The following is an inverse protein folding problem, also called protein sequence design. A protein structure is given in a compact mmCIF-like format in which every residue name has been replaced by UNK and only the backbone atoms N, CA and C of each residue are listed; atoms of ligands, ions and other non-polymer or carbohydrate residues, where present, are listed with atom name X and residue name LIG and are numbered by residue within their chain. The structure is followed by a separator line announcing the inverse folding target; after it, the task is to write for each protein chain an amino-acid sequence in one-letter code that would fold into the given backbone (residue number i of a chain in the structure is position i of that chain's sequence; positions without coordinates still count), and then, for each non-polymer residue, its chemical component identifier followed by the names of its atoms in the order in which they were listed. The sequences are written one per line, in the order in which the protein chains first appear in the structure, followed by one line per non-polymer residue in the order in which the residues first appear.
data_IF_615689156947
#
_entry.id   IF_615689156947
#
_cell.length_a   1.000
_cell.length_b   1.000
_cell.length_c   1.000
_cell.angle_alpha   90.00
_cell.angle_beta   90.00
_cell.angle_gamma   90.00
#
_symmetry.space_group_name_H-M   'P 1'
#
loop_
_entity.id
_entity.type
_entity.pdbx_description
1 polymer ?
#
# COMPACT_ATOMS: atom_id res chain seq x y z
N UNK A 1 76.69 26.62 -41.81
CA UNK A 1 75.63 27.05 -43.26
C UNK A 1 74.78 26.50 -42.89
N UNK A 2 73.00 26.45 -42.83
CA UNK A 2 71.82 26.37 -42.75
C UNK A 2 71.61 25.36 -41.79
N UNK A 3 70.69 25.52 -40.92
CA UNK A 3 69.39 25.15 -40.48
C UNK A 3 68.19 25.65 -41.50
N UNK A 4 67.03 25.33 -41.62
CA UNK A 4 66.16 24.17 -40.56
C UNK A 4 64.86 23.51 -41.11
N UNK A 5 64.52 22.57 -40.20
CA UNK A 5 63.13 22.55 -40.34
C UNK A 5 62.83 21.56 -39.54
N UNK A 6 61.47 21.95 -38.35
CA UNK A 6 60.55 21.11 -37.88
C UNK A 6 60.53 19.42 -37.80
N UNK A 7 59.94 18.77 -36.65
CA UNK A 7 59.11 19.47 -35.54
C UNK A 7 59.24 19.22 -34.15
N UNK A 8 58.94 19.24 -32.79
CA UNK A 8 58.62 18.56 -31.57
C UNK A 8 57.23 17.19 -31.45
N UNK A 9 57.56 16.16 -31.22
CA UNK A 9 56.43 15.72 -30.53
C UNK A 9 56.70 15.74 -29.08
N UNK A 10 55.51 16.62 -29.11
CA UNK A 10 54.99 16.63 -27.33
C UNK A 10 54.55 15.32 -26.90
N UNK A 11 55.49 14.57 -25.80
CA UNK A 11 55.20 13.65 -25.08
C UNK A 11 54.32 14.67 -24.09
N UNK A 12 52.70 14.02 -24.55
CA UNK A 12 51.54 14.40 -23.50
C UNK A 12 51.84 13.20 -22.31
N UNK A 13 52.54 13.68 -20.61
CA UNK A 13 52.89 13.09 -19.95
C UNK A 13 51.24 12.57 -19.25
N UNK A 14 50.60 11.63 -19.82
CA UNK A 14 49.29 10.93 -19.50
C UNK A 14 49.32 11.11 -17.83
N UNK A 15 49.18 11.42 -16.95
CA UNK A 15 49.27 11.32 -15.50
C UNK A 15 48.48 10.40 -14.95
N UNK A 16 49.08 9.26 -14.78
CA UNK A 16 48.72 7.98 -14.11
C UNK A 16 47.68 7.60 -13.12
N UNK A 17 47.50 8.63 -12.38
CA UNK A 17 46.16 9.06 -11.25
C UNK A 17 44.95 9.12 -11.10
N UNK A 18 44.26 9.20 -12.29
CA UNK A 18 42.98 9.72 -12.48
C UNK A 18 41.95 8.51 -13.37
N UNK A 19 42.87 7.40 -13.69
CA UNK A 19 42.00 6.60 -14.52
C UNK A 19 41.80 5.05 -13.36
N UNK A 20 41.83 5.14 -12.15
CA UNK A 20 42.26 4.26 -11.14
C UNK A 20 40.94 3.87 -10.35
N UNK A 21 40.60 5.61 -9.98
CA UNK A 21 39.34 5.55 -9.54
C UNK A 21 37.86 5.56 -9.97
N UNK A 22 37.60 5.11 -11.18
CA UNK A 22 36.34 5.29 -11.68
C UNK A 22 36.18 3.75 -12.32
N UNK A 23 37.18 2.63 -12.12
CA UNK A 23 36.58 1.18 -12.30
C UNK A 23 36.28 0.57 -11.42
N UNK A 24 36.79 1.27 -10.18
CA UNK A 24 36.68 0.49 -8.79
C UNK A 24 35.23 0.65 -8.30
N UNK A 25 34.66 1.77 -9.11
CA UNK A 25 33.20 2.21 -8.76
C UNK A 25 32.18 1.11 -9.27
N UNK A 26 32.84 0.20 -10.65
CA UNK A 26 31.62 -0.81 -11.62
C UNK A 26 31.97 -2.22 -11.09
N UNK A 27 33.39 -2.46 -10.44
CA UNK A 27 32.97 -3.61 -10.03
C UNK A 27 32.51 -4.02 -8.32
N UNK A 28 32.32 -3.25 -7.71
CA UNK A 28 31.51 -3.18 -6.41
C UNK A 28 30.00 -3.07 -6.38
N UNK A 29 29.27 -3.84 -7.27
CA UNK A 29 28.00 -4.12 -7.65
C UNK A 29 27.47 -5.96 -7.82
N UNK A 30 28.40 -6.59 -7.95
CA UNK A 30 28.50 -7.47 -8.13
C UNK A 30 29.27 -8.48 -7.18
N UNK A 31 29.31 -8.16 -5.87
CA UNK A 31 29.84 -9.20 -4.44
C UNK A 31 29.42 -8.62 -3.45
N UNK A 32 27.50 -9.00 -3.18
CA UNK A 32 27.07 -9.07 -1.83
C UNK A 32 25.94 -10.07 -2.23
N UNK A 33 26.22 -11.42 -2.36
CA UNK A 33 25.54 -12.90 -2.44
C UNK A 33 26.73 -13.71 -2.36
N UNK A 34 27.48 -13.31 -0.77
CA UNK A 34 28.19 -14.44 -0.01
C UNK A 34 27.00 -14.79 1.36
N UNK A 35 26.18 -15.09 0.96
CA UNK A 35 25.01 -16.27 1.96
C UNK A 35 25.78 -17.59 2.11
N UNK A 36 25.99 -17.31 3.59
CA UNK A 36 26.91 -18.34 4.33
C UNK A 36 25.69 -19.52 4.25
N UNK A 37 26.26 -20.69 3.11
CA UNK A 37 25.73 -22.05 3.41
C UNK A 37 24.52 -22.04 3.99
N UNK A 38 23.25 -21.83 3.55
CA UNK A 38 21.92 -22.33 2.88
C UNK A 38 22.43 -23.50 2.01
N UNK A 39 21.65 -25.09 2.17
CA UNK A 39 21.08 -25.64 0.88
C UNK A 39 20.45 -24.75 -0.04
N UNK A 40 21.13 -24.64 -1.17
CA UNK A 40 20.44 -23.68 -2.39
C UNK A 40 19.16 -24.11 -2.55
N UNK A 41 18.05 -23.28 -1.86
CA UNK A 41 16.47 -24.07 -1.79
C UNK A 41 15.92 -24.75 -3.24
N UNK A 42 15.28 -26.13 -3.24
CA UNK A 42 15.36 -26.57 -4.43
C UNK A 42 14.29 -25.74 -5.66
N UNK A 43 13.80 -24.62 -4.84
CA UNK A 43 12.97 -23.80 -5.71
C UNK A 43 13.26 -22.57 -5.51
N UNK A 44 12.91 -21.38 -6.28
CA UNK A 44 13.11 -20.15 -6.42
C UNK A 44 11.89 -19.42 -5.65
N UNK A 45 11.51 -18.61 -5.25
CA UNK A 45 10.39 -17.91 -4.85
C UNK A 45 10.66 -16.42 -4.67
N UNK A 46 9.81 -15.23 -5.53
CA UNK A 46 10.27 -14.04 -4.99
C UNK A 46 8.67 -13.12 -5.32
N UNK A 47 8.70 -12.34 -5.14
CA UNK A 47 7.78 -11.04 -4.34
C UNK A 47 7.80 -10.01 -5.06
N UNK A 48 6.75 -9.57 -6.10
CA UNK A 48 7.71 -7.67 -6.58
C UNK A 48 6.68 -7.01 -6.43
N UNK A 49 6.71 -6.03 -5.95
CA UNK A 49 5.80 -5.05 -5.95
C UNK A 49 5.86 -4.00 -7.79
N UNK A 50 4.90 -4.37 -8.54
CA UNK A 50 4.74 -4.15 -9.92
C UNK A 50 4.20 -2.95 -9.97
N UNK A 51 3.12 -2.33 -9.11
CA UNK A 51 2.68 -0.91 -8.85
C UNK A 51 3.97 -0.12 -8.76
N UNK A 52 3.63 1.19 -8.32
CA UNK A 52 4.61 2.54 -7.69
C UNK A 52 4.42 2.37 -6.27
N UNK A 53 5.42 2.85 -6.11
CA UNK A 53 6.06 3.02 -4.30
C UNK A 53 5.01 3.88 -3.27
N UNK A 54 3.99 4.27 -4.12
CA UNK A 54 2.81 5.63 -3.32
C UNK A 54 3.84 6.63 -3.28
N UNK A 55 3.03 7.57 -2.55
CA UNK A 55 2.22 7.13 -1.54
C UNK A 55 0.35 6.57 -2.29
N UNK A 56 0.14 5.91 -1.93
CA UNK A 56 -1.25 5.22 -2.12
C UNK A 56 -2.39 5.97 -1.29
N UNK A 57 -3.62 5.91 -1.67
CA UNK A 57 -4.77 6.32 -0.90
C UNK A 57 -5.09 5.54 -0.39
N UNK A 58 -6.39 5.47 0.57
CA UNK A 58 -7.04 4.26 0.80
C UNK A 58 -8.41 3.75 -0.16
N UNK A 59 -8.15 2.57 -0.08
CA UNK A 59 -9.08 2.39 -1.36
C UNK A 59 -8.49 1.60 -2.38
N UNK A 60 -7.42 2.16 -2.59
CA UNK A 60 -6.47 1.93 -3.54
C UNK A 60 -6.04 0.66 -3.71
N UNK A 61 -5.87 -0.20 -5.15
CA UNK A 61 -5.41 -0.82 -5.38
C UNK A 61 -3.48 -0.93 -5.49
N UNK A 62 -3.12 -2.38 -4.90
CA UNK A 62 -1.76 -2.01 -5.08
C UNK A 62 -1.50 -3.30 -5.98
N UNK A 63 -0.43 -3.68 -6.86
CA UNK A 63 -0.32 -5.52 -7.79
C UNK A 63 0.98 -5.74 -6.93
N UNK A 64 1.10 -6.77 -7.05
CA UNK A 64 2.25 -7.46 -6.82
C UNK A 64 2.30 -9.08 -8.16
N UNK A 65 3.19 -9.50 -8.04
CA UNK A 65 3.81 -10.56 -8.33
C UNK A 65 4.96 -11.12 -7.81
N UNK A 66 3.97 -12.61 -7.86
CA UNK A 66 4.41 -13.38 -7.41
C UNK A 66 4.80 -14.82 -8.20
N UNK A 67 6.19 -14.97 -7.98
CA UNK A 67 6.82 -15.66 -9.06
C UNK A 67 7.86 -16.93 -8.54
N UNK A 68 8.08 -18.12 -9.01
CA UNK A 68 8.76 -18.92 -8.87
C UNK A 68 9.35 -19.88 -9.62
N UNK A 69 10.47 -20.30 -9.65
CA UNK A 69 10.50 -21.87 -10.36
C UNK A 69 11.24 -23.17 -9.59
N UNK A 70 10.93 -24.32 -9.91
CA UNK A 70 11.39 -25.54 -9.30
C UNK A 70 12.78 -25.86 -10.04
N UNK A 71 14.38 -25.69 -9.37
CA UNK A 71 15.52 -25.53 -9.81
C UNK A 71 16.11 -27.24 -9.77
N UNK A 72 15.10 -27.77 -9.30
CA UNK A 72 15.46 -29.58 -9.67
C UNK A 72 15.01 -30.13 -10.51
N UNK A 73 15.91 -30.85 -11.68
CA UNK A 73 15.43 -31.26 -12.86
C UNK A 73 15.56 -32.95 -12.33
N UNK A 74 15.28 -33.40 -11.65
CA UNK A 74 16.10 -35.00 -11.68
C UNK A 74 14.61 -35.10 -11.15
N UNK A 75 14.18 -34.82 -9.55
CA UNK A 75 13.18 -35.32 -8.64
C UNK A 75 11.67 -34.16 -9.00
N UNK A 76 11.84 -32.98 -9.29
CA UNK A 76 10.92 -32.33 -9.26
C UNK A 76 11.27 -31.27 -7.90
N UNK A 77 9.67 -30.25 -7.42
CA UNK A 77 9.91 -30.38 -6.03
C UNK A 77 8.71 -30.87 -5.41
N UNK A 78 7.96 -31.75 -6.18
CA UNK A 78 6.78 -32.29 -5.55
C UNK A 78 6.01 -31.54 -5.64
N UNK A 79 4.90 -31.05 -4.78
CA UNK A 79 3.92 -30.31 -4.50
C UNK A 79 4.34 -28.65 -3.81
N UNK A 80 3.65 -27.78 -4.55
CA UNK A 80 4.01 -26.52 -4.20
C UNK A 80 2.51 -25.89 -3.40
N UNK A 81 3.19 -25.78 -2.48
CA UNK A 81 1.94 -24.47 -1.74
C UNK A 81 2.43 -22.97 -1.21
N UNK A 82 1.93 -21.86 -1.77
CA UNK A 82 2.09 -21.16 -1.46
C UNK A 82 0.91 -20.22 -0.32
N UNK A 83 1.44 -19.71 0.29
CA UNK A 83 0.84 -18.82 1.44
C UNK A 83 1.02 -17.51 1.66
N UNK A 84 0.33 -16.42 0.90
CA UNK A 84 0.56 -15.08 1.18
C UNK A 84 -0.21 -14.32 2.23
N UNK A 85 0.48 -14.02 3.51
CA UNK A 85 -0.51 -13.15 4.49
C UNK A 85 -0.11 -12.10 4.28
N UNK A 86 -1.57 -11.16 4.55
CA UNK A 86 -1.11 -9.34 4.33
C UNK A 86 -0.89 -8.81 5.29
N UNK A 87 -0.35 -7.49 5.37
CA UNK A 87 0.11 -6.33 6.63
C UNK A 87 -1.92 -6.17 6.84
N UNK A 88 -1.85 -5.76 8.50
CA UNK A 88 -2.83 -5.34 8.48
C UNK A 88 -3.56 -3.93 7.70
N UNK A 89 -2.86 -3.06 7.04
CA UNK A 89 -3.27 -2.26 5.89
C UNK A 89 -4.00 -2.82 4.53
N UNK A 90 -4.09 -4.25 4.51
CA UNK A 90 -4.50 -4.87 3.14
C UNK A 90 -4.93 -5.67 3.33
N UNK A 91 -6.17 -5.86 2.16
CA UNK A 91 -6.54 -6.65 1.96
C UNK A 91 -6.72 -7.33 0.41
N UNK A 92 -7.34 -8.88 0.07
CA UNK A 92 -7.32 -9.08 -1.23
C UNK A 92 -8.70 -8.25 -1.96
N UNK A 93 -8.31 -8.04 -3.30
CA UNK A 93 -9.22 -6.74 -3.90
C UNK A 93 -9.96 -7.41 -4.67
N UNK A 94 -9.77 -8.89 -5.58
CA UNK A 94 -10.01 -9.74 -6.26
C UNK A 94 -9.17 -10.84 -6.26
N UNK A 95 -9.91 -12.12 -5.96
CA UNK A 95 -9.40 -13.60 -6.75
C UNK A 95 -8.59 -13.57 -7.98
N UNK A 96 -7.17 -13.94 -8.12
CA UNK A 96 -6.59 -14.22 -9.15
C UNK A 96 -6.94 -15.71 -9.53
N UNK A 97 -6.76 -15.76 -11.10
CA UNK A 97 -6.93 -17.05 -11.86
C UNK A 97 -5.60 -17.43 -12.27
N UNK A 98 -5.72 -18.60 -12.29
CA UNK A 98 -3.97 -18.96 -12.98
C UNK A 98 -4.73 -20.99 -13.15
N UNK A 99 -4.25 -20.93 -14.42
CA UNK A 99 -4.38 -22.01 -14.86
C UNK A 99 -3.39 -22.88 -14.47
N UNK A 100 -2.24 -22.68 -13.97
CA UNK A 100 -0.86 -23.72 -12.96
C UNK A 100 -1.39 -23.93 -11.81
N UNK A 101 -2.17 -23.14 -10.93
CA UNK A 101 -2.50 -23.98 -9.84
C UNK A 101 -3.78 -24.92 -10.09
N UNK A 102 -3.11 -26.12 -9.10
CA UNK A 102 -4.64 -26.41 -8.78
C UNK A 102 -5.92 -26.16 -8.02
N UNK A 103 -5.41 -24.90 -7.07
CA UNK A 103 -6.21 -24.65 -6.42
C UNK A 103 -5.61 -23.53 -5.75
N UNK A 104 -6.50 -22.14 -6.09
CA UNK A 104 -6.54 -21.06 -5.36
C UNK A 104 -7.97 -21.02 -4.52
N UNK A 105 -7.03 -20.45 -3.03
CA UNK A 105 -7.96 -20.33 -2.13
C UNK A 105 -8.13 -18.42 -1.41
N UNK A 106 -9.27 -17.89 -2.26
CA UNK A 106 -8.92 -16.50 -1.61
C UNK A 106 -10.54 -15.90 -1.54
N UNK A 107 -10.82 -15.04 -0.84
CA UNK A 107 -12.00 -14.11 -0.40
C UNK A 107 -11.46 -12.72 -0.39
N UNK A 108 -12.74 -12.00 -1.67
CA UNK A 108 -12.35 -10.81 -1.31
C UNK A 108 -12.05 -9.97 0.07
N UNK A 109 -11.83 -9.41 0.67
CA UNK A 109 -12.06 -8.59 1.97
C UNK A 109 -10.87 -9.62 2.99
N UNK A 110 -10.25 -10.54 2.53
CA UNK A 110 -9.62 -11.34 3.35
C UNK A 110 -8.18 -11.02 2.91
N UNK A 111 -7.60 -11.22 4.09
CA UNK A 111 -5.77 -10.60 4.80
C UNK A 111 -4.92 -12.39 4.24
N UNK A 112 -5.64 -12.99 3.23
CA UNK A 112 -5.03 -14.43 2.92
C UNK A 112 -5.37 -14.81 2.14
N UNK A 113 -4.29 -15.38 1.28
CA UNK A 113 -4.37 -15.80 -0.03
C UNK A 113 -3.09 -17.19 0.00
N UNK A 114 -4.08 -18.18 -0.42
CA UNK A 114 -2.55 -19.48 -0.20
C UNK A 114 -3.30 -20.34 -1.86
N UNK A 115 -2.06 -20.79 -2.50
CA UNK A 115 -2.56 -21.42 -3.96
C UNK A 115 -1.51 -22.85 -3.69
N UNK A 116 -2.26 -23.76 -4.04
CA UNK A 116 -1.68 -25.13 -4.79
C UNK A 116 -1.41 -25.37 -5.60
N UNK A 117 -0.14 -26.46 -5.85
CA UNK A 117 -0.07 -26.71 -7.30
C UNK A 117 0.51 -28.57 -6.25
N UNK A 118 -0.68 -29.42 -7.11
CA UNK A 118 -0.07 -30.76 -6.96
C UNK A 118 1.30 -31.66 -7.34
N UNK A 119 1.61 -30.51 -8.55
CA UNK A 119 3.22 -31.57 -9.21
C UNK A 119 3.79 -30.15 -9.78
N UNK A 120 4.54 -29.99 -9.31
CA UNK A 120 5.48 -28.93 -9.69
C UNK A 120 6.83 -29.62 -10.03
N UNK A 121 7.19 -29.55 -11.28
CA UNK A 121 8.07 -30.39 -11.77
C UNK A 121 9.46 -29.56 -12.05
N UNK A 122 10.08 -30.13 -11.95
CA UNK A 122 11.87 -30.08 -12.56
C UNK A 122 11.46 -29.21 -13.67
N UNK A 123 11.90 -27.52 -13.56
CA UNK A 123 11.83 -26.59 -14.86
C UNK A 123 10.50 -25.96 -14.82
N UNK A 124 9.47 -26.40 -14.21
CA UNK A 124 8.16 -25.42 -13.81
C UNK A 124 8.57 -23.85 -13.21
N UNK A 125 7.71 -23.19 -14.37
CA UNK A 125 7.80 -22.03 -13.24
C UNK A 125 6.67 -21.15 -13.28
N UNK A 126 6.35 -20.24 -12.77
CA UNK A 126 5.18 -19.49 -12.84
C UNK A 126 5.37 -17.79 -12.56
N UNK A 127 4.36 -16.70 -12.76
CA UNK A 127 4.22 -15.78 -12.64
C UNK A 127 2.97 -15.72 -12.57
N UNK A 128 2.61 -14.53 -11.14
CA UNK A 128 0.99 -14.50 -10.70
C UNK A 128 0.90 -13.16 -10.11
N UNK A 129 0.05 -12.32 -10.95
CA UNK A 129 -0.06 -10.99 -10.41
C UNK A 129 -1.26 -11.06 -9.27
N UNK A 130 -0.95 -10.55 -8.13
CA UNK A 130 -2.07 -10.43 -7.35
C UNK A 130 -2.50 -8.83 -6.85
N UNK A 131 -3.54 -8.62 -6.65
CA UNK A 131 -4.34 -7.60 -6.43
C UNK A 131 -4.55 -7.61 -4.88
N UNK A 132 -4.37 -6.27 -4.27
CA UNK A 132 -4.43 -6.01 -2.76
C UNK A 132 -5.26 -4.94 -3.04
N UNK A 133 -5.93 -4.17 -2.21
CA UNK A 133 -6.16 -3.46 -1.98
C UNK A 133 -6.07 -2.31 -0.21
N UNK A 134 -5.79 -1.32 -0.10
CA UNK A 134 -5.12 -0.82 0.87
C UNK A 134 -6.70 -0.78 1.93
N UNK A 135 -6.95 -0.82 2.65
CA UNK A 135 -8.46 -0.82 3.83
C UNK A 135 -8.40 0.74 3.94
N UNK A 136 -9.59 0.74 3.76
CA UNK A 136 -10.31 2.34 3.82
C UNK A 136 -10.47 2.93 6.03
N UNK A 137 -10.01 1.77 6.33
CA UNK A 137 -9.75 2.56 8.02
C UNK A 137 -8.68 2.85 8.36
N UNK A 138 -7.77 3.28 7.52
CA UNK A 138 -6.02 3.95 7.76
C UNK A 138 -6.47 5.52 7.77
N UNK A 139 -6.24 5.77 9.20
CA UNK A 139 -6.29 7.38 10.03
C UNK A 139 -4.98 8.20 9.61
N UNK A 140 -4.17 7.31 10.02
CA UNK A 140 -3.21 7.98 10.06
C UNK A 140 -1.86 8.00 8.36
N UNK A 141 -0.96 8.74 8.43
CA UNK A 141 0.32 8.14 6.93
C UNK A 141 0.47 6.91 7.38
N UNK A 142 0.75 6.00 6.58
CA UNK A 142 1.65 4.45 7.28
C UNK A 142 3.27 4.82 5.84
N UNK A 143 4.12 4.47 6.84
CA UNK A 143 5.46 4.22 5.90
C UNK A 143 5.53 2.62 6.31
N UNK A 144 6.47 2.24 4.97
CA UNK A 144 6.42 0.71 5.29
C UNK A 144 5.85 -0.60 5.41
N UNK A 145 4.79 -0.60 4.51
CA UNK A 145 3.72 -1.37 4.64
C UNK A 145 4.11 -2.26 3.28
N UNK A 146 4.94 -3.65 3.96
CA UNK A 146 5.29 -4.50 3.42
C UNK A 146 4.51 -5.90 3.30
N UNK A 147 4.31 -6.55 1.82
CA UNK A 147 3.59 -7.30 1.76
C UNK A 147 4.41 -8.67 1.68
N UNK A 148 3.99 -10.12 2.46
CA UNK A 148 5.30 -11.25 2.47
C UNK A 148 4.61 -12.28 2.18
N UNK A 149 5.07 -13.77 1.31
CA UNK A 149 4.64 -14.87 1.27
C UNK A 149 5.52 -15.86 1.39
N UNK A 150 5.18 -16.71 1.61
CA UNK A 150 6.28 -18.13 1.65
C UNK A 150 5.71 -19.24 0.53
N UNK A 151 6.72 -19.99 0.19
CA UNK A 151 6.25 -21.29 -0.88
C UNK A 151 6.99 -21.85 0.09
N UNK A 152 6.06 -23.03 -0.07
CA UNK A 152 6.69 -24.60 1.20
C UNK A 152 6.65 -25.59 -0.34
N UNK A 153 7.58 -26.44 -0.75
CA UNK A 153 7.14 -28.00 -1.38
C UNK A 153 7.49 -28.90 -1.00
N UNK A 154 7.09 -29.99 -1.87
CA UNK A 154 7.30 -31.51 -0.94
C UNK A 154 5.95 -32.10 -0.37
N UNK A 155 4.92 -30.99 -0.09
CA UNK A 155 3.85 -31.23 0.63
C UNK A 155 3.96 -30.54 2.18
N UNK A 156 5.19 -30.06 2.26
CA UNK A 156 5.64 -28.93 3.07
C UNK A 156 4.29 -27.74 3.48
N UNK A 157 4.10 -27.87 4.58
CA UNK A 157 3.02 -26.13 4.96
C UNK A 157 4.19 -25.65 6.06
N UNK A 158 4.80 -24.28 5.24
CA UNK A 158 5.62 -23.60 5.92
C UNK A 158 4.83 -22.61 7.17
N UNK A 159 5.30 -21.98 7.73
CA UNK A 159 4.81 -21.00 8.47
C UNK A 159 4.72 -19.92 7.81
N UNK A 160 3.56 -19.25 8.21
CA UNK A 160 2.93 -17.79 7.44
C UNK A 160 3.64 -16.94 7.98
N UNK A 161 4.37 -16.18 6.66
CA UNK A 161 5.44 -15.12 6.74
C UNK A 161 4.54 -13.85 8.01
N UNK A 162 5.83 -13.58 9.37
CA UNK A 162 5.47 -12.79 9.64
C UNK A 162 4.89 -11.19 9.02
N UNK A 163 3.74 -10.53 9.78
CA UNK A 163 3.23 -9.35 9.46
C UNK A 163 3.18 -8.26 10.03
N UNK A 164 2.95 -7.40 9.99
CA UNK A 164 2.59 -6.03 10.70
C UNK A 164 1.41 -6.52 11.57
N UNK A 165 1.18 -6.40 12.74
CA UNK A 165 -0.06 -7.14 13.59
C UNK A 165 -1.10 -5.67 13.66
N UNK A 166 -0.54 -4.41 13.96
CA UNK A 166 -1.39 -3.63 13.76
C UNK A 166 -0.60 -2.61 12.50
N UNK A 167 -1.98 -1.91 12.29
CA UNK A 167 -1.46 -0.24 11.17
C UNK A 167 -0.06 0.56 11.69
N UNK A 168 0.53 0.35 10.82
CA UNK A 168 1.85 1.42 10.90
C UNK A 168 2.46 0.96 12.32
N UNK A 169 1.98 -0.53 12.61
CA UNK A 169 2.76 -1.30 13.55
C UNK A 169 4.68 -1.47 13.15
N UNK A 170 5.43 -1.80 13.87
CA UNK A 170 6.89 -2.36 13.55
C UNK A 170 6.93 -3.63 12.61
N UNK A 171 8.10 -3.59 11.57
CA UNK A 171 8.26 -4.93 10.68
C UNK A 171 8.46 -6.01 11.57
N UNK A 172 8.01 -6.98 11.22
CA UNK A 172 8.67 -7.96 12.26
C UNK A 172 9.63 -8.78 10.77
N UNK A 173 10.85 -9.06 11.49
CA UNK A 173 11.94 -10.09 11.26
C UNK A 173 11.25 -10.73 10.19
N UNK A 174 11.98 -10.90 8.66
CA UNK A 174 11.62 -12.16 7.95
C UNK A 174 12.20 -13.37 8.21
N UNK A 175 11.69 -14.82 8.30
CA UNK A 175 12.50 -15.83 9.15
C UNK A 175 13.84 -16.23 8.04
N UNK A 176 14.60 -17.15 7.52
CA UNK A 176 15.37 -17.58 6.91
C UNK A 176 14.91 -18.53 5.68
N UNK A 177 15.42 -18.85 4.31
CA UNK A 177 14.88 -19.82 4.10
C UNK A 177 15.59 -21.29 4.67
N UNK A 178 14.57 -22.30 3.95
CA UNK A 178 15.04 -23.57 4.45
C UNK A 178 14.92 -24.09 3.20
N UNK A 179 15.53 -25.88 3.15
CA UNK A 179 14.93 -27.06 2.17
C UNK A 179 14.07 -26.75 0.69
N UNK A 180 12.86 -26.44 2.00
CA UNK A 180 11.40 -26.95 1.57
C UNK A 180 10.60 -25.51 1.50
N UNK A 181 10.83 -24.15 2.33
CA UNK A 181 10.57 -23.53 2.74
C UNK A 181 11.05 -21.94 1.73
N UNK A 182 10.49 -21.47 1.10
CA UNK A 182 11.13 -20.24 0.49
C UNK A 182 10.72 -18.81 1.07
N UNK A 183 10.93 -17.99 1.55
CA UNK A 183 10.08 -17.02 1.88
C UNK A 183 10.38 -15.37 0.77
N UNK A 184 9.48 -14.96 0.93
CA UNK A 184 9.69 -13.18 0.01
C UNK A 184 8.81 -12.20 0.82
N UNK A 185 9.50 -10.70 0.13
CA UNK A 185 8.97 -10.01 0.59
C UNK A 185 8.90 -8.83 -0.49
N UNK A 186 8.09 -8.08 -0.86
CA UNK A 186 8.11 -7.17 -1.77
C UNK A 186 8.64 -5.68 -1.19
N UNK A 187 8.97 -4.98 -1.68
CA UNK A 187 9.42 -3.74 -1.85
C UNK A 187 8.38 -2.65 -1.29
N UNK A 188 8.98 -1.86 0.29
CA UNK A 188 7.38 -1.34 0.52
C UNK A 188 7.03 -0.46 0.19
N UNK A 189 5.45 0.02 0.91
CA UNK A 189 4.34 1.14 -0.22
C UNK A 189 4.44 1.97 0.97
N UNK A 190 3.96 3.15 0.78
CA UNK A 190 3.51 4.36 1.65
C UNK A 190 2.12 4.14 1.65
N UNK A 191 1.21 5.13 2.52
CA UNK A 191 -0.15 4.89 2.53
C UNK A 191 -0.36 6.31 3.09
N UNK A 192 -0.89 7.80 2.16
CA UNK A 192 -1.42 8.83 3.18
C UNK A 192 -2.53 8.77 4.17
N UNK A 193 -2.27 9.17 5.36
CA UNK A 193 -3.26 9.51 5.72
C UNK A 193 -4.70 10.04 5.08
N UNK A 194 -5.96 9.67 5.00
CA UNK A 194 -7.23 10.08 4.66
C UNK A 194 -7.37 11.66 4.81
N UNK A 195 -7.42 12.29 3.63
CA UNK A 195 -8.01 14.27 3.93
C UNK A 195 -9.45 13.88 3.96
N UNK A 196 -10.01 15.29 5.06
CA UNK A 196 -11.21 15.24 4.52
C UNK A 196 -12.12 16.23 3.62
N UNK A 197 -12.55 15.26 2.84
CA UNK A 197 -13.09 15.74 1.73
C UNK A 197 -14.61 15.84 2.32
N UNK A 198 -15.09 16.83 2.60
CA UNK A 198 -16.69 17.46 2.60
C UNK A 198 -16.87 18.34 2.50
N UNK A 199 -18.20 18.98 1.65
CA UNK A 199 -18.61 20.55 2.10
C UNK A 199 -19.87 20.11 2.70
N UNK A 200 -19.68 21.32 3.47
CA UNK A 200 -20.97 21.97 3.95
C UNK A 200 -21.94 22.75 3.59
N UNK A 201 -23.01 22.60 3.47
CA UNK A 201 -23.96 23.69 2.47
C UNK A 201 -25.21 23.96 4.07
N UNK A 202 -25.59 25.34 3.91
CA UNK A 202 -26.53 25.78 4.87
C UNK A 202 -27.72 26.56 3.64
N UNK A 203 -28.94 26.48 3.86
CA UNK A 203 -29.47 26.50 2.93
C UNK A 203 -30.96 27.00 3.84
N UNK A 204 -31.63 27.92 3.38
CA UNK A 204 -32.60 28.05 4.01
C UNK A 204 -34.05 27.59 3.58
N UNK A 205 -34.84 26.78 4.38
CA UNK A 205 -36.20 25.85 3.94
C UNK A 205 -37.00 26.61 3.87
N UNK A 206 -37.32 27.54 4.85
CA UNK A 206 -38.44 28.48 4.96
C UNK A 206 -38.31 29.62 5.83
N UNK A 207 -39.37 30.84 5.29
CA UNK A 207 -39.67 30.71 4.01
C UNK A 207 -38.49 30.68 2.75
N UNK A 208 -38.75 29.80 1.82
CA UNK A 208 -37.68 29.76 1.00
C UNK A 208 -37.42 30.87 -0.04
N UNK A 209 -38.03 31.81 -0.61
CA UNK A 209 -38.12 32.59 -1.09
C UNK A 209 -38.14 34.19 -0.37
N UNK A 210 -38.84 34.39 0.59
CA UNK A 210 -38.98 35.69 0.98
C UNK A 210 -37.81 36.40 2.27
N UNK A 211 -37.06 37.25 1.78
CA UNK A 211 -36.31 38.18 3.06
C UNK A 211 -36.76 38.35 3.85
N UNK A 212 -38.30 38.98 3.98
CA UNK A 212 -39.08 39.61 5.09
C UNK A 212 -39.62 38.22 5.83
N UNK A 213 -39.54 38.38 7.47
CA UNK A 213 -39.78 37.17 8.26
C UNK A 213 -40.35 38.22 9.35
N UNK A 214 -42.06 37.90 9.69
CA UNK A 214 -42.38 38.67 10.37
C UNK A 214 -41.71 38.29 11.91
N UNK A 215 -42.14 39.33 12.71
CA UNK A 215 -41.93 38.92 14.02
C UNK A 215 -42.63 38.17 14.83
N UNK A 216 -41.48 36.81 15.05
CA UNK A 216 -42.83 35.89 15.80
C UNK A 216 -42.28 34.38 15.20
N UNK A 217 -42.06 34.43 13.54
CA UNK A 217 -42.35 33.70 12.84
C UNK A 217 -41.32 32.97 12.95
N UNK A 218 -41.31 31.81 12.87
CA UNK A 218 -39.59 30.67 12.47
C UNK A 218 -39.08 30.87 10.97
N UNK A 219 -38.06 30.10 10.96
CA UNK A 219 -36.88 30.23 9.69
C UNK A 219 -36.18 28.76 9.69
N UNK A 220 -36.64 28.41 9.16
CA UNK A 220 -36.14 26.74 8.58
C UNK A 220 -35.01 27.18 8.06
N UNK A 221 -33.39 26.48 8.49
CA UNK A 221 -32.49 26.21 7.93
C UNK A 221 -32.35 24.84 8.01
N UNK A 222 -31.82 24.12 6.95
CA UNK A 222 -31.28 22.74 6.34
C UNK A 222 -29.92 22.98 6.50
N UNK A 223 -29.01 21.98 7.24
CA UNK A 223 -27.44 21.86 7.16
C UNK A 223 -27.04 20.73 6.56
N UNK A 224 -26.61 20.44 5.33
CA UNK A 224 -25.91 19.35 4.97
C UNK A 224 -24.77 19.71 4.78
N UNK A 225 -23.79 17.99 5.28
CA UNK A 225 -22.68 17.50 5.43
C UNK A 225 -22.47 16.84 3.82
N UNK A 226 -21.83 17.17 3.00
CA UNK A 226 -21.58 16.12 1.76
C UNK A 226 -20.27 16.11 1.46
N UNK A 227 -19.93 14.46 1.51
CA UNK A 227 -18.96 13.96 0.47
C UNK A 227 -18.75 14.81 -0.38
N UNK A 228 -17.73 15.12 -0.95
CA UNK A 228 -16.99 15.47 -2.05
C UNK A 228 -16.11 14.42 -2.98
N UNK A 229 -16.09 13.38 -2.39
CA UNK A 229 -15.35 11.83 -2.74
C UNK A 229 -15.77 10.92 -2.15
N UNK A 230 -15.75 9.86 -3.71
CA UNK A 230 -15.74 8.26 -3.30
C UNK A 230 -15.04 7.40 -2.39
N UNK A 231 -13.66 8.20 -2.24
CA UNK A 231 -12.64 7.40 -1.62
C UNK A 231 -11.75 8.35 -0.88
N UNK A 232 -11.22 7.85 -0.15
CA UNK A 232 -10.15 8.66 0.45
C UNK A 232 -10.62 9.46 1.44
N UNK A 233 -12.11 9.53 1.96
CA UNK A 233 -12.36 10.34 2.79
C UNK A 233 -12.36 9.79 4.60
N UNK A 234 -12.19 10.61 5.27
CA UNK A 234 -11.68 10.36 6.75
C UNK A 234 -12.92 9.89 7.17
N UNK A 235 -13.34 8.46 7.98
CA UNK A 235 -14.91 8.65 8.54
C UNK A 235 -14.91 9.68 9.42
N UNK A 236 -17.03 10.12 9.09
CA UNK A 236 -17.20 11.31 10.54
C UNK A 236 -17.67 10.10 11.21
N UNK A 237 -16.85 10.07 12.08
CA UNK A 237 -16.96 9.34 13.74
C UNK A 237 -17.68 10.26 15.07
N UNK A 238 -17.17 11.68 14.82
CA UNK A 238 -17.41 12.46 15.66
C UNK A 238 -17.36 14.10 15.11
N UNK A 239 -18.34 13.82 14.15
CA UNK A 239 -18.62 15.24 13.74
C UNK A 239 -19.15 16.16 14.47
N UNK A 240 -18.56 17.63 14.98
CA UNK A 240 -19.59 18.56 15.38
C UNK A 240 -20.03 19.62 14.69
N UNK A 241 -21.35 20.08 13.92
CA UNK A 241 -21.95 21.19 13.51
C UNK A 241 -22.34 22.08 14.54
N UNK A 242 -21.37 23.33 14.00
CA UNK A 242 -21.78 24.83 15.16
C UNK A 242 -22.26 25.24 14.21
N UNK A 243 -23.52 25.74 14.14
CA UNK A 243 -24.18 27.00 13.50
C UNK A 243 -24.36 28.42 15.02
N UNK A 244 -23.47 28.94 14.05
CA UNK A 244 -23.72 30.44 15.57
C UNK A 244 -24.61 31.54 14.49
N UNK A 245 -25.64 31.31 15.47
CA UNK A 245 -27.23 32.03 15.38
C UNK A 245 -26.50 33.59 15.35
N UNK A 246 -27.55 34.38 14.63
CA UNK A 246 -27.47 36.18 14.78
C UNK A 246 -28.03 36.21 16.53
N UNK A 247 -27.42 37.37 16.96
CA UNK A 247 -27.51 37.40 18.05
C UNK A 247 -28.18 38.80 18.13
N UNK A 248 -30.03 38.34 18.33
CA UNK A 248 -31.19 39.71 18.12
C UNK A 248 -31.83 39.56 19.17
N UNK A 249 -32.19 40.40 19.44
CA UNK A 249 -33.50 40.57 21.39
C UNK A 249 -34.60 39.87 20.28
N UNK A 250 -35.33 38.64 21.05
CA UNK A 250 -36.26 38.21 21.28
C UNK A 250 -35.46 36.90 20.64
N UNK A 251 -35.01 36.29 20.33
CA UNK A 251 -34.56 35.08 19.16
C UNK A 251 -34.55 34.22 20.44
N UNK A 252 -35.48 33.26 20.26
CA UNK A 252 -35.45 32.47 20.96
C UNK A 252 -34.61 30.55 20.90
N UNK A 253 -34.31 29.23 22.08
CA UNK A 253 -33.43 28.55 21.48
C UNK A 253 -33.99 27.83 20.52
N UNK A 254 -32.71 27.74 19.44
CA UNK A 254 -33.51 26.89 18.06
C UNK A 254 -33.37 25.48 18.28
N UNK A 255 -34.54 25.10 17.69
CA UNK A 255 -34.93 23.71 17.79
C UNK A 255 -34.40 23.07 16.77
N UNK A 256 -32.98 21.91 16.92
CA UNK A 256 -32.38 21.32 16.14
C UNK A 256 -32.88 19.82 15.77
N UNK A 257 -33.77 19.50 14.26
CA UNK A 257 -33.61 17.99 14.53
C UNK A 257 -32.51 17.40 13.50
N UNK A 258 -32.07 16.28 14.09
CA UNK A 258 -31.02 15.14 13.20
C UNK A 258 -31.74 14.30 12.84
N UNK A 259 -31.77 14.42 11.41
CA UNK A 259 -31.99 13.27 11.22
C UNK A 259 -30.88 12.30 10.25
N UNK A 260 -29.81 12.40 10.80
CA UNK A 260 -28.76 11.98 10.54
C UNK A 260 -27.50 10.93 11.32
N UNK A 261 -28.28 11.06 12.24
CA UNK A 261 -27.54 10.44 14.23
C UNK A 261 -25.80 10.69 14.19
N UNK A 262 -25.84 12.35 13.65
CA UNK A 262 -24.30 12.99 14.72
C UNK A 262 -25.38 13.23 16.27
N UNK A 263 -24.26 14.46 16.84
CA UNK A 263 -24.50 15.26 18.08
C UNK A 263 -24.76 16.64 17.45
N UNK A 264 -25.54 17.29 17.29
CA UNK A 264 -25.90 18.89 17.29
C UNK A 264 -25.94 19.28 18.57
N UNK A 265 -24.85 20.45 18.64
CA UNK A 265 -25.22 21.36 19.61
C UNK A 265 -25.77 22.39 19.08
N UNK A 266 -26.63 23.30 19.43
CA UNK A 266 -27.10 24.08 19.82
C UNK A 266 -26.06 25.17 20.03
N UNK A 267 -25.41 26.21 19.46
CA UNK A 267 -23.98 27.21 20.10
C UNK A 267 -24.83 28.08 20.63
N UNK A 268 -23.85 28.64 21.97
CA UNK A 268 -25.00 29.56 22.85
C UNK A 268 -25.06 30.94 21.87
N UNK A 269 -26.09 31.33 21.97
CA UNK A 269 -26.42 32.99 21.47
C UNK A 269 -24.97 33.85 21.72
N UNK A 270 -24.26 34.36 20.85
CA UNK A 270 -22.92 35.25 21.62
C UNK A 270 -23.34 36.44 22.00
N UNK A 271 -23.19 36.81 23.29
CA UNK A 271 -23.64 37.86 24.27
C UNK A 271 -22.93 39.06 23.60
#
# INVERSE_FOLDING_TARGET
MASPLRAPAWLAIINSGEIMHNVIKWILAVAFMLATGSALAQQTFAKTRISGAGPFNTNTNVTYRLQGSCNNLVSGCGTLRIEDAFPAEMVMANCPVSAFFNSITCTAGSNTLVLVRNSYAGGDSFSLDVNLRIIPDITVAVTDVVNRAVAGINGFVCPPPPQNAVIGGPRPPLPADTADCSYAEAAPVSVNAPTPKYTVRKQRQDPATSLAVAAGEAVTYRVQICSTSATGNMPLTSATLVDTLPNVPGLTAASVENSGGGIVAAGPPVT
#
